data_IF_879971943213
#
_entry.id   IF_879971943213
#
_cell.length_a   1.000
_cell.length_b   1.000
_cell.length_c   1.000
_cell.angle_alpha   90.00
_cell.angle_beta   90.00
_cell.angle_gamma   90.00
#
_symmetry.space_group_name_H-M   'P 1'
#
loop_
_entity.id
_entity.type
_entity.pdbx_description
1 polymer ?
2 non-polymer ?
3 non-polymer ?
4 water ?
#
# COMPACT_ATOMS: atom_id res chain seq x y z
N UNK A 19 7.93 -9.09 -17.22
CA UNK A 19 8.75 -8.40 -16.24
C UNK A 19 8.31 -8.67 -14.81
N UNK A 20 7.09 -8.24 -14.49
CA UNK A 20 6.45 -8.47 -13.20
C UNK A 20 4.94 -8.51 -13.41
N UNK A 21 4.48 -9.48 -14.20
CA UNK A 21 3.09 -9.58 -14.57
C UNK A 21 2.35 -10.73 -13.89
N UNK A 22 3.03 -11.60 -13.17
CA UNK A 22 2.41 -12.75 -12.53
C UNK A 22 2.51 -12.60 -11.02
N UNK A 23 1.43 -12.94 -10.32
CA UNK A 23 1.44 -13.01 -8.86
C UNK A 23 1.40 -14.46 -8.42
N UNK A 24 2.34 -14.84 -7.57
CA UNK A 24 2.42 -16.19 -7.02
C UNK A 24 2.27 -16.13 -5.52
N UNK A 25 1.90 -17.26 -4.92
CA UNK A 25 1.93 -17.37 -3.47
C UNK A 25 3.36 -17.16 -2.97
N UNK A 26 3.50 -16.26 -2.00
CA UNK A 26 4.82 -15.92 -1.47
C UNK A 26 5.45 -17.08 -0.72
N UNK A 27 4.63 -17.98 -0.16
CA UNK A 27 5.16 -19.07 0.66
C UNK A 27 5.63 -20.27 -0.16
N UNK A 28 4.99 -20.54 -1.29
CA UNK A 28 5.29 -21.74 -2.06
C UNK A 28 5.42 -21.55 -3.56
N UNK A 29 5.01 -20.40 -4.12
CA UNK A 29 5.17 -20.16 -5.54
C UNK A 29 3.99 -20.54 -6.40
N UNK A 30 2.91 -21.03 -5.80
CA UNK A 30 1.70 -21.35 -6.55
C UNK A 30 1.26 -20.17 -7.41
N UNK A 31 0.88 -20.46 -8.65
CA UNK A 31 0.38 -19.40 -9.54
C UNK A 31 -0.99 -18.94 -9.08
N UNK A 32 -1.15 -17.63 -8.86
CA UNK A 32 -2.40 -17.11 -8.30
C UNK A 32 -3.12 -16.15 -9.24
N UNK A 33 -2.45 -15.08 -9.67
CA UNK A 33 -3.14 -14.08 -10.47
C UNK A 33 -2.14 -13.32 -11.33
N UNK A 34 -2.62 -12.24 -11.96
CA UNK A 34 -1.82 -11.44 -12.87
C UNK A 34 -2.13 -9.97 -12.65
N UNK A 35 -1.14 -9.12 -12.95
CA UNK A 35 -1.36 -7.68 -12.83
C UNK A 35 -2.44 -7.22 -13.80
N UNK A 36 -2.55 -7.88 -14.96
CA UNK A 36 -3.60 -7.59 -15.92
C UNK A 36 -5.00 -7.77 -15.33
N UNK A 37 -5.13 -8.61 -14.31
CA UNK A 37 -6.43 -8.94 -13.74
C UNK A 37 -6.79 -8.09 -12.54
N UNK A 38 -5.99 -7.08 -12.23
CA UNK A 38 -6.35 -6.15 -11.16
C UNK A 38 -7.67 -5.46 -11.48
N UNK A 39 -8.46 -5.21 -10.43
CA UNK A 39 -9.81 -4.65 -10.58
C UNK A 39 -9.97 -3.37 -9.76
N UNK A 40 -10.13 -2.21 -10.39
CA UNK A 40 -10.39 -0.99 -9.61
C UNK A 40 -11.81 -0.92 -9.05
N UNK A 41 -11.92 -1.21 -7.74
CA UNK A 41 -13.20 -1.16 -7.06
C UNK A 41 -13.26 0.09 -6.18
N UNK A 42 -14.20 0.99 -6.49
CA UNK A 42 -14.35 2.22 -5.74
C UNK A 42 -13.35 3.25 -6.23
N UNK A 43 -12.74 2.95 -7.37
CA UNK A 43 -11.76 3.81 -7.99
C UNK A 43 -10.33 3.40 -7.77
N UNK A 44 -10.09 2.32 -7.03
CA UNK A 44 -8.74 1.90 -6.67
C UNK A 44 -8.74 0.39 -6.43
N UNK A 45 -7.70 -0.29 -6.91
CA UNK A 45 -7.62 -1.71 -6.65
C UNK A 45 -7.06 -2.03 -5.27
N UNK A 46 -6.57 -1.04 -4.52
CA UNK A 46 -6.00 -1.25 -3.20
C UNK A 46 -6.97 -0.75 -2.13
N UNK A 47 -7.28 -1.61 -1.15
CA UNK A 47 -8.13 -1.26 -0.02
C UNK A 47 -7.43 -1.70 1.26
N UNK A 48 -7.30 -0.81 2.23
CA UNK A 48 -6.76 -1.18 3.53
C UNK A 48 -7.90 -1.35 4.53
N UNK A 49 -7.97 -2.54 5.14
CA UNK A 49 -9.12 -2.93 5.96
C UNK A 49 -8.63 -3.63 7.22
N UNK A 50 -9.52 -3.69 8.22
CA UNK A 50 -9.30 -4.42 9.46
C UNK A 50 -10.39 -5.46 9.66
N UNK A 51 -10.01 -6.62 10.16
CA UNK A 51 -10.99 -7.63 10.52
C UNK A 51 -11.42 -7.42 11.96
N UNK A 52 -12.39 -8.17 12.48
CA UNK A 52 -12.82 -7.94 13.88
C UNK A 52 -11.70 -8.14 14.89
N UNK A 53 -10.64 -8.87 14.53
CA UNK A 53 -9.50 -9.05 15.43
C UNK A 53 -8.51 -7.91 15.35
N UNK A 54 -8.82 -6.84 14.62
CA UNK A 54 -7.93 -5.70 14.51
C UNK A 54 -6.79 -5.88 13.55
N UNK A 55 -6.69 -7.03 12.88
CA UNK A 55 -5.60 -7.24 11.93
C UNK A 55 -5.78 -6.36 10.70
N UNK A 56 -4.72 -5.66 10.32
CA UNK A 56 -4.76 -4.81 9.13
C UNK A 56 -4.37 -5.64 7.93
N UNK A 57 -5.08 -5.43 6.84
CA UNK A 57 -4.76 -6.09 5.58
C UNK A 57 -4.70 -5.05 4.48
N UNK A 58 -3.71 -5.17 3.61
CA UNK A 58 -3.56 -4.35 2.42
C UNK A 58 -4.09 -5.24 1.29
N UNK A 59 -5.33 -4.98 0.91
CA UNK A 59 -6.03 -5.87 0.00
C UNK A 59 -5.98 -5.32 -1.42
N UNK A 60 -5.60 -6.16 -2.36
CA UNK A 60 -5.69 -5.85 -3.79
C UNK A 60 -6.84 -6.63 -4.39
N UNK A 61 -7.70 -5.95 -5.15
CA UNK A 61 -8.86 -6.59 -5.75
C UNK A 61 -8.50 -7.07 -7.14
N UNK A 62 -8.85 -8.32 -7.44
CA UNK A 62 -8.60 -8.95 -8.73
C UNK A 62 -9.92 -9.46 -9.29
N UNK A 63 -10.13 -9.25 -10.60
CA UNK A 63 -11.31 -9.82 -11.23
C UNK A 63 -11.22 -11.33 -11.31
N UNK A 64 -10.01 -11.88 -11.30
CA UNK A 64 -9.79 -13.28 -11.55
C UNK A 64 -8.59 -13.76 -10.74
N UNK A 65 -8.61 -15.03 -10.35
CA UNK A 65 -7.48 -15.67 -9.70
C UNK A 65 -7.61 -17.17 -9.90
N UNK A 66 -6.50 -17.87 -9.66
CA UNK A 66 -6.43 -19.33 -9.82
C UNK A 66 -5.57 -19.90 -8.70
N UNK A 67 -5.55 -21.23 -8.60
CA UNK A 67 -4.65 -21.84 -7.64
C UNK A 67 -5.08 -21.71 -6.20
N UNK A 68 -6.27 -21.18 -5.95
CA UNK A 68 -6.77 -21.03 -4.60
C UNK A 68 -7.64 -22.22 -4.23
N UNK A 69 -7.96 -22.32 -2.95
CA UNK A 69 -8.97 -23.23 -2.45
C UNK A 69 -9.94 -22.42 -1.61
N UNK A 70 -11.21 -22.40 -2.00
CA UNK A 70 -12.22 -21.61 -1.31
C UNK A 70 -12.87 -22.46 -0.22
N UNK A 71 -12.80 -21.98 1.01
CA UNK A 71 -13.17 -22.76 2.18
C UNK A 71 -14.55 -22.32 2.66
N UNK A 72 -15.42 -23.28 2.91
CA UNK A 72 -16.70 -22.98 3.50
C UNK A 72 -17.67 -22.33 2.52
N UNK A 73 -18.77 -21.95 3.06
CA UNK A 73 -19.84 -21.27 2.36
C UNK A 73 -19.74 -19.76 2.59
N UNK A 74 -20.24 -18.95 1.65
CA UNK A 74 -20.15 -17.49 1.80
C UNK A 74 -20.83 -16.98 3.05
N UNK A 75 -20.29 -15.88 3.57
CA UNK A 75 -20.86 -15.18 4.72
C UNK A 75 -20.81 -13.68 4.46
N UNK A 76 -21.86 -12.98 4.84
CA UNK A 76 -21.86 -11.55 4.73
C UNK A 76 -21.41 -10.79 5.97
N UNK A 77 -21.17 -11.50 7.07
CA UNK A 77 -20.84 -10.84 8.33
C UNK A 77 -19.50 -10.12 8.22
N UNK A 78 -19.49 -8.84 8.58
CA UNK A 78 -18.29 -8.01 8.60
C UNK A 78 -17.71 -7.79 7.21
N UNK A 79 -18.48 -8.00 6.15
CA UNK A 79 -17.95 -7.85 4.81
C UNK A 79 -17.47 -6.42 4.57
N UNK A 80 -16.25 -6.28 4.06
CA UNK A 80 -15.71 -4.95 3.77
C UNK A 80 -16.30 -4.33 2.51
N UNK A 81 -17.01 -5.11 1.69
CA UNK A 81 -17.51 -4.63 0.41
C UNK A 81 -19.03 -4.78 0.38
N UNK A 82 -19.73 -3.65 0.26
CA UNK A 82 -21.18 -3.64 0.37
C UNK A 82 -21.82 -4.53 -0.69
N UNK A 83 -22.74 -5.39 -0.25
CA UNK A 83 -23.45 -6.29 -1.14
C UNK A 83 -22.77 -7.60 -1.42
N UNK A 84 -21.58 -7.84 -0.88
CA UNK A 84 -20.81 -9.03 -1.19
C UNK A 84 -20.69 -9.93 0.03
N UNK A 85 -20.77 -11.23 -0.20
CA UNK A 85 -20.47 -12.26 0.77
C UNK A 85 -19.08 -12.82 0.47
N UNK A 86 -18.36 -13.23 1.51
CA UNK A 86 -16.99 -13.66 1.34
C UNK A 86 -16.83 -15.12 1.73
N UNK A 87 -15.89 -15.78 1.07
CA UNK A 87 -15.37 -17.07 1.48
C UNK A 87 -13.86 -16.97 1.61
N UNK A 88 -13.32 -17.61 2.64
CA UNK A 88 -11.88 -17.65 2.81
C UNK A 88 -11.24 -18.31 1.59
N UNK A 89 -10.17 -17.70 1.08
CA UNK A 89 -9.40 -18.23 -0.05
C UNK A 89 -8.01 -18.59 0.47
N UNK A 90 -7.69 -19.86 0.46
CA UNK A 90 -6.35 -20.31 0.82
C UNK A 90 -5.57 -20.61 -0.44
N UNK A 91 -4.24 -20.52 -0.34
CA UNK A 91 -3.42 -21.07 -1.38
C UNK A 91 -3.77 -22.55 -1.50
N UNK A 92 -4.15 -22.97 -2.72
CA UNK A 92 -4.52 -24.36 -2.93
C UNK A 92 -3.38 -25.33 -2.75
N UNK A 93 -2.15 -24.84 -2.80
CA UNK A 93 -0.97 -25.69 -2.70
C UNK A 93 -0.49 -25.82 -1.26
N UNK A 94 -0.26 -24.69 -0.58
CA UNK A 94 0.35 -24.72 0.74
C UNK A 94 -0.62 -24.38 1.86
N UNK A 95 -1.82 -23.90 1.55
CA UNK A 95 -2.79 -23.61 2.58
C UNK A 95 -2.67 -22.25 3.23
N UNK A 96 -1.72 -21.43 2.81
CA UNK A 96 -1.58 -20.09 3.35
C UNK A 96 -2.83 -19.26 3.04
N UNK A 97 -3.25 -18.45 4.01
CA UNK A 97 -4.44 -17.62 3.82
C UNK A 97 -4.09 -16.44 2.92
N UNK A 98 -4.59 -16.45 1.69
CA UNK A 98 -4.22 -15.43 0.71
C UNK A 98 -5.25 -14.33 0.58
N UNK A 99 -6.48 -14.54 1.05
CA UNK A 99 -7.47 -13.52 0.97
C UNK A 99 -8.87 -14.09 1.00
N UNK A 100 -9.76 -13.53 0.20
CA UNK A 100 -11.17 -13.92 0.21
C UNK A 100 -11.73 -13.84 -1.20
N UNK A 101 -12.68 -14.71 -1.48
CA UNK A 101 -13.50 -14.62 -2.68
C UNK A 101 -14.81 -13.95 -2.29
N UNK A 102 -15.26 -13.01 -3.13
CA UNK A 102 -16.49 -12.28 -2.87
C UNK A 102 -17.51 -12.63 -3.94
N UNK A 103 -18.76 -12.80 -3.52
CA UNK A 103 -19.85 -13.12 -4.43
C UNK A 103 -21.12 -12.51 -3.89
N UNK A 104 -22.19 -12.64 -4.68
CA UNK A 104 -23.49 -12.21 -4.25
C UNK A 104 -23.80 -10.76 -4.49
N UNK A 105 -22.84 -10.01 -5.04
CA UNK A 105 -23.01 -8.59 -5.28
C UNK A 105 -23.45 -8.29 -6.70
N UNK A 106 -23.18 -7.07 -7.13
CA UNK A 106 -23.55 -6.60 -8.47
C UNK A 106 -22.43 -5.76 -9.04
N UNK A 107 -22.08 -6.03 -10.30
CA UNK A 107 -21.10 -5.31 -11.09
C UNK A 107 -19.73 -5.04 -10.48
N UNK A 108 -18.92 -6.08 -10.26
CA UNK A 108 -19.19 -7.42 -10.76
C UNK A 108 -19.92 -8.25 -9.72
N UNK A 109 -20.42 -9.42 -10.11
CA UNK A 109 -21.09 -10.25 -9.13
C UNK A 109 -20.07 -10.90 -8.21
N UNK A 110 -18.87 -11.15 -8.72
CA UNK A 110 -17.80 -11.81 -7.98
C UNK A 110 -16.46 -11.15 -8.27
N UNK A 111 -15.54 -11.29 -7.32
CA UNK A 111 -14.15 -10.86 -7.48
C UNK A 111 -13.35 -11.42 -6.31
N UNK A 112 -12.03 -11.26 -6.37
CA UNK A 112 -11.12 -11.73 -5.33
C UNK A 112 -10.49 -10.54 -4.63
N UNK A 113 -10.46 -10.58 -3.30
CA UNK A 113 -9.64 -9.66 -2.55
C UNK A 113 -8.47 -10.38 -1.92
N UNK A 114 -7.26 -10.12 -2.42
CA UNK A 114 -6.06 -10.85 -2.02
C UNK A 114 -5.13 -9.94 -1.21
N UNK A 115 -4.51 -10.51 -0.19
CA UNK A 115 -3.62 -9.77 0.72
C UNK A 115 -2.29 -9.57 0.01
N UNK A 116 -1.99 -8.31 -0.31
CA UNK A 116 -0.86 -7.99 -1.19
C UNK A 116 0.46 -8.58 -0.70
N UNK A 117 0.75 -8.45 0.58
CA UNK A 117 2.03 -8.90 1.11
C UNK A 117 2.14 -10.42 1.25
N UNK A 118 1.10 -11.18 0.89
CA UNK A 118 1.21 -12.63 0.88
C UNK A 118 1.44 -13.15 -0.54
N UNK A 119 1.64 -12.26 -1.50
CA UNK A 119 1.90 -12.61 -2.88
C UNK A 119 3.31 -12.14 -3.26
N UNK A 120 3.85 -12.71 -4.34
CA UNK A 120 5.13 -12.30 -4.90
C UNK A 120 4.92 -12.05 -6.38
N UNK A 121 5.39 -10.90 -6.88
CA UNK A 121 5.17 -10.49 -8.25
C UNK A 121 6.41 -10.83 -9.08
N UNK A 122 6.18 -11.34 -10.30
CA UNK A 122 7.30 -11.72 -11.14
C UNK A 122 6.95 -11.95 -12.60
N UNK A 123 7.97 -12.31 -13.38
CA UNK A 123 7.75 -12.50 -14.82
C UNK A 123 6.88 -13.70 -15.14
N UNK A 124 6.26 -13.64 -16.32
CA UNK A 124 5.40 -14.71 -16.82
C UNK A 124 6.18 -16.01 -17.00
N UNK B 20 14.57 9.39 10.35
CA UNK B 20 15.58 9.66 11.37
C UNK B 20 16.54 8.48 11.51
N UNK B 21 16.20 7.36 10.87
CA UNK B 21 17.00 6.15 10.94
C UNK B 21 17.72 5.91 9.63
N UNK B 22 18.81 5.14 9.72
CA UNK B 22 19.63 4.76 8.58
C UNK B 22 19.60 3.25 8.43
N UNK B 23 19.76 2.79 7.20
CA UNK B 23 19.88 1.37 6.91
C UNK B 23 21.33 1.06 6.61
N UNK B 24 21.87 0.07 7.30
CA UNK B 24 23.26 -0.32 7.13
C UNK B 24 23.31 -1.71 6.54
N UNK B 25 24.43 -2.02 5.90
CA UNK B 25 24.69 -3.39 5.50
C UNK B 25 24.68 -4.25 6.74
N UNK B 26 23.85 -5.30 6.72
CA UNK B 26 23.73 -6.15 7.90
C UNK B 26 25.00 -6.94 8.13
N UNK B 27 25.78 -7.18 7.07
CA UNK B 27 26.97 -8.02 7.20
C UNK B 27 28.17 -7.23 7.72
N UNK B 28 28.30 -5.95 7.38
CA UNK B 28 29.50 -5.21 7.76
C UNK B 28 29.21 -3.86 8.41
N UNK B 29 27.98 -3.37 8.37
CA UNK B 29 27.64 -2.17 9.08
C UNK B 29 27.79 -0.88 8.31
N UNK B 30 28.23 -0.94 7.06
CA UNK B 30 28.38 0.29 6.28
C UNK B 30 27.02 0.93 6.04
N UNK B 31 26.96 2.25 6.22
CA UNK B 31 25.73 2.99 5.95
C UNK B 31 25.40 2.95 4.47
N UNK B 32 24.15 2.59 4.15
CA UNK B 32 23.71 2.39 2.78
C UNK B 32 22.65 3.39 2.38
N UNK B 33 21.59 3.52 3.17
CA UNK B 33 20.51 4.41 2.80
C UNK B 33 19.84 4.94 4.06
N UNK B 34 18.77 5.70 3.88
CA UNK B 34 18.10 6.36 5.00
C UNK B 34 16.61 6.15 4.84
N UNK B 35 15.91 6.14 5.97
CA UNK B 35 14.47 5.97 5.90
C UNK B 35 13.81 7.13 5.17
N UNK B 36 14.38 8.33 5.29
CA UNK B 36 13.86 9.51 4.59
C UNK B 36 13.78 9.27 3.08
N UNK B 37 14.60 8.37 2.56
CA UNK B 37 14.71 8.15 1.13
C UNK B 37 13.83 7.01 0.63
N UNK B 38 12.97 6.46 1.46
CA UNK B 38 12.07 5.42 0.98
C UNK B 38 11.21 5.99 -0.14
N UNK B 39 10.98 5.19 -1.17
CA UNK B 39 10.29 5.63 -2.36
C UNK B 39 9.10 4.72 -2.65
N UNK B 40 7.86 5.22 -2.63
CA UNK B 40 6.70 4.34 -2.86
C UNK B 40 6.45 4.08 -4.34
N UNK B 41 7.29 3.23 -4.92
CA UNK B 41 7.14 2.85 -6.32
C UNK B 41 5.85 2.08 -6.50
N UNK B 42 4.98 2.57 -7.39
CA UNK B 42 3.70 1.93 -7.59
C UNK B 42 2.75 2.02 -6.41
N UNK B 43 3.01 2.94 -5.48
CA UNK B 43 2.17 3.10 -4.32
C UNK B 43 2.62 2.35 -3.09
N UNK B 44 3.83 1.77 -3.10
CA UNK B 44 4.33 1.07 -1.93
C UNK B 44 5.84 0.98 -2.04
N UNK B 45 6.53 1.23 -0.93
CA UNK B 45 7.97 1.04 -0.96
C UNK B 45 8.37 -0.43 -0.82
N UNK B 46 7.49 -1.30 -0.33
CA UNK B 46 7.80 -2.72 -0.23
C UNK B 46 7.22 -3.48 -1.41
N UNK B 47 8.08 -4.26 -2.07
CA UNK B 47 7.68 -5.14 -3.16
C UNK B 47 8.23 -6.53 -2.89
N UNK B 48 7.36 -7.53 -2.84
CA UNK B 48 7.79 -8.92 -2.78
C UNK B 48 7.78 -9.46 -4.20
N UNK B 49 8.92 -9.95 -4.66
CA UNK B 49 9.11 -10.27 -6.08
C UNK B 49 9.84 -11.61 -6.19
N UNK B 50 9.74 -12.23 -7.37
CA UNK B 50 10.52 -13.42 -7.67
C UNK B 50 11.26 -13.23 -8.99
N UNK B 51 12.50 -13.74 -9.06
CA UNK B 51 13.30 -13.62 -10.27
C UNK B 51 13.04 -14.81 -11.20
N UNK B 52 13.63 -14.85 -12.40
CA UNK B 52 13.34 -15.97 -13.32
C UNK B 52 13.75 -17.34 -12.80
N UNK B 53 14.67 -17.42 -11.84
CA UNK B 53 15.03 -18.70 -11.24
C UNK B 53 14.09 -19.08 -10.10
N UNK B 54 13.05 -18.28 -9.87
CA UNK B 54 12.09 -18.57 -8.82
C UNK B 54 12.50 -18.16 -7.43
N UNK B 55 13.59 -17.41 -7.27
CA UNK B 55 13.99 -16.95 -5.95
C UNK B 55 13.17 -15.73 -5.57
N UNK B 56 12.68 -15.71 -4.33
CA UNK B 56 11.78 -14.65 -3.85
C UNK B 56 12.56 -13.68 -2.98
N UNK B 57 12.36 -12.38 -3.22
CA UNK B 57 13.03 -11.29 -2.51
C UNK B 57 11.99 -10.32 -2.00
N UNK B 58 12.20 -9.80 -0.79
CA UNK B 58 11.39 -8.70 -0.26
C UNK B 58 12.20 -7.41 -0.41
N UNK B 59 11.83 -6.60 -1.39
CA UNK B 59 12.60 -5.43 -1.82
C UNK B 59 11.94 -4.17 -1.27
N UNK B 60 12.76 -3.28 -0.68
CA UNK B 60 12.33 -1.93 -0.32
C UNK B 60 12.97 -0.92 -1.26
N UNK B 61 12.16 0.02 -1.78
CA UNK B 61 12.66 0.98 -2.76
C UNK B 61 13.12 2.25 -2.08
N UNK B 62 14.32 2.71 -2.46
CA UNK B 62 14.94 3.93 -1.95
C UNK B 62 15.31 4.82 -3.13
N UNK B 63 15.13 6.13 -2.99
CA UNK B 63 15.49 7.05 -4.05
C UNK B 63 16.99 7.08 -4.27
N UNK B 64 17.77 7.09 -3.19
CA UNK B 64 19.22 7.21 -3.23
C UNK B 64 19.84 6.18 -2.31
N UNK B 65 21.12 5.91 -2.54
CA UNK B 65 21.90 5.08 -1.64
C UNK B 65 23.36 5.46 -1.78
N UNK B 66 24.17 4.98 -0.85
CA UNK B 66 25.60 5.19 -0.89
C UNK B 66 26.29 3.91 -0.44
N UNK B 67 27.60 3.84 -0.67
CA UNK B 67 28.37 2.72 -0.22
C UNK B 67 28.17 1.43 -0.99
N UNK B 68 27.40 1.44 -2.07
CA UNK B 68 27.23 0.24 -2.86
C UNK B 68 28.22 0.22 -4.00
N UNK B 69 28.28 -0.91 -4.71
CA UNK B 69 29.03 -1.00 -5.95
C UNK B 69 28.13 -1.68 -6.98
N UNK B 70 27.83 -0.97 -8.05
CA UNK B 70 26.97 -1.51 -9.10
C UNK B 70 27.83 -2.27 -10.10
N UNK B 71 27.36 -3.45 -10.49
CA UNK B 71 28.14 -4.38 -11.31
C UNK B 71 27.43 -4.56 -12.65
N UNK B 72 28.20 -4.52 -13.72
CA UNK B 72 27.73 -4.83 -15.05
C UNK B 72 27.07 -3.68 -15.76
N UNK B 73 26.59 -3.98 -16.92
CA UNK B 73 25.87 -2.99 -17.71
C UNK B 73 24.38 -3.14 -17.44
N UNK B 74 23.61 -2.06 -17.54
CA UNK B 74 22.17 -2.15 -17.26
C UNK B 74 21.51 -3.16 -18.19
N UNK B 75 20.46 -3.79 -17.69
CA UNK B 75 19.69 -4.76 -18.45
C UNK B 75 18.23 -4.54 -18.18
N UNK B 76 17.41 -4.60 -19.24
CA UNK B 76 15.97 -4.51 -19.06
C UNK B 76 15.27 -5.83 -18.92
N UNK B 77 16.00 -6.92 -19.09
CA UNK B 77 15.40 -8.25 -19.07
C UNK B 77 14.88 -8.57 -17.68
N UNK B 78 13.61 -8.96 -17.62
CA UNK B 78 12.97 -9.43 -16.38
C UNK B 78 12.89 -8.34 -15.31
N UNK B 79 13.00 -7.06 -15.70
CA UNK B 79 12.93 -6.00 -14.70
C UNK B 79 11.59 -6.04 -13.98
N UNK B 80 11.64 -5.93 -12.66
CA UNK B 80 10.41 -5.89 -11.88
C UNK B 80 9.69 -4.56 -12.00
N UNK B 81 10.33 -3.53 -12.55
CA UNK B 81 9.74 -2.20 -12.64
C UNK B 81 9.72 -1.77 -14.11
N UNK B 82 8.52 -1.65 -14.66
CA UNK B 82 8.36 -1.39 -16.08
C UNK B 82 9.04 -0.08 -16.46
N UNK B 83 9.81 -0.13 -17.54
CA UNK B 83 10.51 1.05 -18.04
C UNK B 83 11.88 1.29 -17.47
N UNK B 84 12.35 0.43 -16.57
CA UNK B 84 13.64 0.58 -15.91
C UNK B 84 14.56 -0.58 -16.25
N UNK B 85 15.84 -0.28 -16.44
CA UNK B 85 16.87 -1.30 -16.53
C UNK B 85 17.57 -1.42 -15.18
N UNK B 86 18.06 -2.62 -14.87
CA UNK B 86 18.64 -2.87 -13.55
C UNK B 86 20.11 -3.24 -13.65
N UNK B 87 20.82 -2.97 -12.56
CA UNK B 87 22.20 -3.42 -12.34
C UNK B 87 22.30 -3.95 -10.93
N UNK B 88 23.04 -5.05 -10.76
CA UNK B 88 23.24 -5.64 -9.44
C UNK B 88 24.00 -4.67 -8.54
N UNK B 89 23.54 -4.54 -7.29
CA UNK B 89 24.15 -3.68 -6.28
C UNK B 89 24.74 -4.52 -5.14
N UNK B 90 26.05 -4.46 -4.99
CA UNK B 90 26.74 -5.11 -3.88
C UNK B 90 27.14 -4.06 -2.86
N UNK B 91 27.26 -4.49 -1.60
CA UNK B 91 27.92 -3.63 -0.62
C UNK B 91 29.34 -3.37 -1.10
N UNK B 92 29.70 -2.10 -1.27
CA UNK B 92 31.04 -1.80 -1.71
C UNK B 92 32.11 -2.15 -0.69
N UNK B 93 31.74 -2.33 0.57
CA UNK B 93 32.71 -2.59 1.62
C UNK B 93 32.96 -4.09 1.80
N UNK B 94 31.90 -4.89 1.93
CA UNK B 94 32.03 -6.31 2.18
C UNK B 94 31.59 -7.21 1.03
N UNK B 95 30.93 -6.66 0.01
CA UNK B 95 30.50 -7.45 -1.14
C UNK B 95 29.17 -8.16 -1.02
N UNK B 96 28.45 -8.01 0.09
CA UNK B 96 27.16 -8.67 0.21
C UNK B 96 26.19 -8.15 -0.84
N UNK B 97 25.40 -9.06 -1.42
CA UNK B 97 24.44 -8.66 -2.45
C UNK B 97 23.25 -7.99 -1.77
N UNK B 98 23.15 -6.67 -1.92
CA UNK B 98 22.13 -5.91 -1.20
C UNK B 98 20.92 -5.55 -2.05
N UNK B 99 21.01 -5.67 -3.38
CA UNK B 99 19.86 -5.37 -4.21
C UNK B 99 20.22 -4.99 -5.64
N UNK B 100 19.50 -4.01 -6.19
CA UNK B 100 19.65 -3.62 -7.58
C UNK B 100 19.45 -2.11 -7.70
N UNK B 101 20.15 -1.52 -8.67
CA UNK B 101 19.91 -0.13 -9.05
C UNK B 101 19.09 -0.11 -10.33
N UNK B 102 18.11 0.80 -10.38
CA UNK B 102 17.22 0.93 -11.53
C UNK B 102 17.43 2.29 -12.18
N UNK B 103 17.41 2.31 -13.52
CA UNK B 103 17.63 3.55 -14.25
C UNK B 103 16.87 3.52 -15.56
N UNK B 104 16.89 4.65 -16.26
CA UNK B 104 16.29 4.77 -17.57
C UNK B 104 14.84 5.20 -17.59
N UNK B 105 14.25 5.51 -16.45
CA UNK B 105 12.86 5.88 -16.37
C UNK B 105 12.67 7.38 -16.49
N UNK B 106 11.59 7.87 -15.92
CA UNK B 106 11.28 9.28 -16.06
C UNK B 106 10.84 9.94 -14.75
N UNK B 107 10.04 9.26 -13.94
CA UNK B 107 9.59 9.80 -12.66
C UNK B 107 9.50 8.68 -11.64
N UNK B 108 10.61 8.40 -10.93
CA UNK B 108 11.93 9.03 -11.03
C UNK B 108 12.80 8.38 -12.09
N UNK B 109 13.95 8.97 -12.39
CA UNK B 109 14.80 8.36 -13.42
C UNK B 109 15.66 7.25 -12.85
N UNK B 110 16.01 7.31 -11.57
CA UNK B 110 16.81 6.28 -10.93
C UNK B 110 16.28 6.01 -9.53
N UNK B 111 16.46 4.76 -9.08
CA UNK B 111 16.16 4.39 -7.70
C UNK B 111 16.79 3.03 -7.42
N UNK B 112 16.78 2.65 -6.15
CA UNK B 112 17.35 1.39 -5.68
C UNK B 112 16.26 0.47 -5.16
N UNK B 113 16.36 -0.80 -5.51
CA UNK B 113 15.59 -1.82 -4.83
C UNK B 113 16.51 -2.66 -3.96
N UNK B 114 16.40 -2.51 -2.64
CA UNK B 114 17.32 -3.13 -1.70
C UNK B 114 16.61 -4.25 -0.93
N UNK B 115 17.35 -5.33 -0.68
CA UNK B 115 16.79 -6.49 0.00
C UNK B 115 16.72 -6.18 1.49
N UNK B 116 15.50 -6.01 2.00
CA UNK B 116 15.29 -5.55 3.37
C UNK B 116 15.99 -6.45 4.38
N UNK B 117 15.96 -7.77 4.16
CA UNK B 117 16.54 -8.70 5.13
C UNK B 117 18.07 -8.68 5.14
N UNK B 118 18.70 -7.91 4.19
CA UNK B 118 20.15 -7.82 4.18
C UNK B 118 20.63 -6.49 4.72
N UNK B 119 19.68 -5.69 5.25
CA UNK B 119 19.96 -4.39 5.83
C UNK B 119 19.61 -4.44 7.31
N UNK B 120 20.19 -3.51 8.06
CA UNK B 120 19.83 -3.36 9.46
C UNK B 120 19.50 -1.90 9.68
N UNK B 121 18.34 -1.64 10.29
CA UNK B 121 17.89 -0.28 10.49
C UNK B 121 18.30 0.14 11.89
N UNK B 122 18.75 1.38 12.02
CA UNK B 122 19.18 1.90 13.29
C UNK B 122 19.32 3.40 13.28
N UNK B 123 19.68 3.98 14.42
CA UNK B 123 19.78 5.44 14.50
C UNK B 123 20.96 5.96 13.68
N UNK B 124 20.85 7.22 13.30
CA UNK B 124 21.89 7.87 12.51
C UNK B 124 23.21 7.92 13.26
N UNK C 19 -18.61 -4.36 8.05
CA UNK C 19 -17.19 -4.41 8.36
C UNK C 19 -16.45 -3.16 7.95
N UNK C 20 -17.20 -2.07 7.76
CA UNK C 20 -16.66 -0.82 7.25
C UNK C 20 -17.21 0.38 8.02
N UNK C 21 -17.46 0.22 9.31
CA UNK C 21 -18.12 1.26 10.09
C UNK C 21 -17.17 2.07 10.98
N UNK C 22 -15.92 1.63 11.18
CA UNK C 22 -14.95 2.40 11.93
C UNK C 22 -13.82 2.78 10.99
N UNK C 23 -13.34 4.02 11.10
CA UNK C 23 -12.25 4.52 10.27
C UNK C 23 -11.00 4.71 11.12
N UNK C 24 -9.90 4.08 10.69
CA UNK C 24 -8.64 4.11 11.39
C UNK C 24 -7.54 4.66 10.50
N UNK C 25 -6.46 5.14 11.13
CA UNK C 25 -5.25 5.49 10.38
C UNK C 25 -4.70 4.28 9.63
N UNK C 26 -4.43 4.46 8.34
CA UNK C 26 -3.94 3.37 7.51
C UNK C 26 -2.52 2.95 7.90
N UNK C 27 -1.72 3.86 8.46
CA UNK C 27 -0.33 3.54 8.75
C UNK C 27 -0.17 2.84 10.10
N UNK C 28 -0.96 3.21 11.10
CA UNK C 28 -0.76 2.68 12.45
C UNK C 28 -2.01 2.15 13.10
N UNK C 29 -3.20 2.45 12.57
CA UNK C 29 -4.43 1.90 13.09
C UNK C 29 -5.11 2.75 14.16
N UNK C 30 -4.59 3.93 14.44
CA UNK C 30 -5.24 4.85 15.37
C UNK C 30 -6.71 5.04 15.00
N UNK C 31 -7.60 4.86 15.97
CA UNK C 31 -9.03 5.07 15.75
C UNK C 31 -9.30 6.55 15.52
N UNK C 32 -10.02 6.87 14.43
CA UNK C 32 -10.22 8.26 14.06
C UNK C 32 -11.69 8.63 14.14
N UNK C 33 -12.55 7.89 13.43
CA UNK C 33 -13.97 8.23 13.40
C UNK C 33 -14.81 6.98 13.11
N UNK C 34 -16.12 7.18 12.97
CA UNK C 34 -17.08 6.10 12.78
C UNK C 34 -18.13 6.53 11.77
N UNK C 35 -18.75 5.53 11.13
CA UNK C 35 -19.77 5.81 10.12
C UNK C 35 -20.94 6.61 10.68
N UNK C 36 -21.24 6.46 11.97
CA UNK C 36 -22.31 7.24 12.57
C UNK C 36 -22.06 8.74 12.44
N UNK C 37 -20.81 9.16 12.34
CA UNK C 37 -20.46 10.58 12.28
C UNK C 37 -20.24 11.07 10.85
N UNK C 38 -20.54 10.23 9.86
CA UNK C 38 -20.46 10.61 8.46
C UNK C 38 -21.41 11.75 8.11
N UNK C 39 -21.00 12.55 7.12
CA UNK C 39 -21.77 13.72 6.68
C UNK C 39 -22.08 13.54 5.20
N UNK C 40 -23.36 13.39 4.83
CA UNK C 40 -23.70 12.99 3.46
C UNK C 40 -23.90 14.14 2.50
N UNK C 41 -23.69 13.84 1.22
CA UNK C 41 -23.97 14.74 0.12
C UNK C 41 -24.18 13.96 -1.17
N UNK C 46 -18.84 10.55 0.59
CA UNK C 46 -17.71 10.53 -0.34
C UNK C 46 -17.75 11.73 -1.30
N UNK C 47 -16.63 12.45 -1.38
CA UNK C 47 -16.41 13.53 -2.33
C UNK C 47 -15.18 13.25 -3.15
N UNK C 48 -15.33 13.37 -4.47
CA UNK C 48 -14.21 13.30 -5.39
C UNK C 48 -13.79 14.73 -5.67
N UNK C 49 -12.54 15.04 -5.33
CA UNK C 49 -12.02 16.41 -5.36
C UNK C 49 -10.60 16.34 -5.91
N UNK C 50 -10.10 17.48 -6.34
CA UNK C 50 -8.73 17.60 -6.80
C UNK C 50 -8.02 18.68 -6.00
N UNK C 51 -6.75 18.44 -5.70
CA UNK C 51 -5.94 19.43 -5.02
C UNK C 51 -5.38 20.38 -6.07
N UNK C 52 -4.69 21.45 -5.66
CA UNK C 52 -4.18 22.38 -6.68
C UNK C 52 -3.21 21.74 -7.66
N UNK C 54 -3.72 18.95 -9.19
CA UNK C 54 -4.45 18.08 -10.08
C UNK C 54 -4.59 16.65 -9.63
N UNK C 55 -4.13 16.33 -8.42
CA UNK C 55 -4.26 14.98 -7.88
C UNK C 55 -5.67 14.76 -7.35
N UNK C 56 -6.22 13.59 -7.65
CA UNK C 56 -7.60 13.26 -7.28
C UNK C 56 -7.63 12.66 -5.88
N UNK C 57 -8.50 13.19 -5.03
CA UNK C 57 -8.71 12.70 -3.67
C UNK C 57 -10.18 12.37 -3.45
N UNK C 58 -10.43 11.27 -2.74
CA UNK C 58 -11.77 10.88 -2.29
C UNK C 58 -11.89 11.22 -0.80
N UNK C 59 -12.59 12.31 -0.48
CA UNK C 59 -12.66 12.86 0.86
C UNK C 59 -13.96 12.44 1.53
N UNK C 60 -13.86 11.97 2.77
CA UNK C 60 -15.03 11.69 3.61
C UNK C 60 -15.16 12.78 4.67
N UNK C 61 -16.37 13.31 4.81
CA UNK C 61 -16.67 14.36 5.78
C UNK C 61 -17.25 13.74 7.05
N UNK C 62 -16.69 14.12 8.19
CA UNK C 62 -17.16 13.64 9.49
C UNK C 62 -17.48 14.84 10.38
N UNK C 63 -18.60 14.77 11.08
CA UNK C 63 -18.91 15.83 12.04
C UNK C 63 -17.98 15.78 13.25
N UNK C 64 -17.57 14.58 13.65
CA UNK C 64 -16.69 14.40 14.79
C UNK C 64 -15.57 13.41 14.45
N UNK C 65 -14.45 13.57 15.14
CA UNK C 65 -13.33 12.63 15.02
C UNK C 65 -12.50 12.73 16.29
N UNK C 66 -11.62 11.75 16.46
CA UNK C 66 -10.71 11.69 17.59
C UNK C 66 -9.36 11.19 17.11
N UNK C 67 -8.37 11.26 18.00
CA UNK C 67 -7.06 10.71 17.72
C UNK C 67 -6.23 11.51 16.75
N UNK C 68 -6.69 12.68 16.34
CA UNK C 68 -5.93 13.52 15.43
C UNK C 68 -5.12 14.55 16.21
N UNK C 69 -4.20 15.20 15.50
CA UNK C 69 -3.47 16.36 16.02
C UNK C 69 -3.57 17.45 14.97
N UNK C 70 -4.16 18.59 15.34
CA UNK C 70 -4.35 19.71 14.43
C UNK C 70 -3.20 20.70 14.64
N UNK C 71 -2.56 21.10 13.54
CA UNK C 71 -1.36 21.92 13.61
C UNK C 71 -1.46 23.09 12.63
N UNK C 72 -0.81 24.19 12.98
CA UNK C 72 -0.75 25.35 12.12
C UNK C 72 -1.95 26.26 12.26
N UNK C 73 -1.95 27.33 11.45
CA UNK C 73 -3.03 28.31 11.39
C UNK C 73 -3.99 27.99 10.25
N UNK C 74 -5.27 28.33 10.41
CA UNK C 74 -6.25 28.05 9.35
C UNK C 74 -5.87 28.73 8.04
N UNK C 75 -6.25 28.10 6.94
CA UNK C 75 -6.02 28.64 5.61
C UNK C 75 -7.27 28.43 4.75
N UNK C 76 -7.63 29.46 3.98
CA UNK C 76 -8.74 29.37 3.06
C UNK C 76 -8.37 29.02 1.63
N UNK C 77 -7.07 28.94 1.33
CA UNK C 77 -6.62 28.72 -0.04
C UNK C 77 -7.01 27.33 -0.53
N UNK C 78 -7.67 27.28 -1.68
CA UNK C 78 -8.03 26.05 -2.38
C UNK C 78 -9.02 25.19 -1.59
N UNK C 79 -9.73 25.77 -0.63
CA UNK C 79 -10.67 24.99 0.17
C UNK C 79 -11.77 24.40 -0.71
N UNK C 80 -12.01 23.09 -0.55
CA UNK C 80 -13.02 22.40 -1.32
C UNK C 80 -14.45 22.70 -0.86
N UNK C 81 -14.61 23.33 0.30
CA UNK C 81 -15.93 23.56 0.88
C UNK C 81 -16.11 25.06 1.10
N UNK C 82 -17.07 25.66 0.39
CA UNK C 82 -17.24 27.10 0.42
C UNK C 82 -17.55 27.60 1.83
N UNK C 83 -16.85 28.65 2.24
CA UNK C 83 -17.04 29.24 3.54
C UNK C 83 -16.21 28.67 4.68
N UNK C 84 -15.36 27.68 4.40
CA UNK C 84 -14.59 27.01 5.43
C UNK C 84 -13.10 27.23 5.23
N UNK C 85 -12.39 27.46 6.34
CA UNK C 85 -10.93 27.42 6.36
C UNK C 85 -10.47 26.08 6.93
N UNK C 86 -9.31 25.61 6.47
CA UNK C 86 -8.84 24.29 6.83
C UNK C 86 -7.53 24.35 7.62
N UNK C 87 -7.32 23.31 8.41
CA UNK C 87 -6.10 23.12 9.19
C UNK C 87 -5.67 21.67 9.03
N UNK C 88 -4.36 21.44 8.87
CA UNK C 88 -3.87 20.09 8.62
C UNK C 88 -4.14 19.21 9.84
N UNK C 89 -4.64 18.00 9.59
CA UNK C 89 -4.95 17.03 10.63
C UNK C 89 -4.02 15.83 10.47
N UNK C 90 -3.15 15.62 11.45
CA UNK C 90 -2.27 14.47 11.47
C UNK C 90 -2.81 13.41 12.43
N UNK C 91 -2.45 12.16 12.15
CA UNK C 91 -2.66 11.09 13.12
C UNK C 91 -1.86 11.40 14.39
N UNK C 92 -2.56 11.47 15.52
CA UNK C 92 -1.88 11.74 16.79
C UNK C 92 -0.94 10.65 17.22
N UNK C 93 -1.07 9.45 16.65
CA UNK C 93 -0.26 8.31 17.06
C UNK C 93 1.03 8.21 16.27
N UNK C 94 0.95 8.24 14.94
CA UNK C 94 2.11 8.07 14.09
C UNK C 94 2.50 9.31 13.30
N UNK C 95 1.64 10.33 13.25
CA UNK C 95 1.96 11.55 12.54
C UNK C 95 1.61 11.58 11.06
N UNK C 96 1.00 10.51 10.54
CA UNK C 96 0.59 10.50 9.14
C UNK C 96 -0.46 11.57 8.86
N UNK C 97 -0.34 12.22 7.70
CA UNK C 97 -1.28 13.26 7.30
C UNK C 97 -2.58 12.61 6.84
N UNK C 98 -3.64 12.74 7.65
CA UNK C 98 -4.88 12.05 7.36
C UNK C 98 -5.93 12.94 6.68
N UNK C 99 -5.77 14.25 6.73
CA UNK C 99 -6.74 15.13 6.10
C UNK C 99 -6.72 16.52 6.71
N UNK C 100 -7.90 17.12 6.87
CA UNK C 100 -8.00 18.51 7.31
C UNK C 100 -9.21 18.71 8.20
N UNK C 101 -9.08 19.65 9.14
CA UNK C 101 -10.18 20.14 9.95
C UNK C 101 -10.69 21.44 9.35
N UNK C 102 -12.00 21.56 9.23
CA UNK C 102 -12.62 22.73 8.63
C UNK C 102 -13.38 23.50 9.70
N UNK C 103 -13.28 24.82 9.65
CA UNK C 103 -13.87 25.67 10.68
C UNK C 103 -14.25 27.01 10.07
N UNK C 104 -14.97 27.80 10.85
CA UNK C 104 -15.35 29.14 10.44
C UNK C 104 -16.59 29.21 9.57
N UNK C 105 -17.24 28.09 9.30
CA UNK C 105 -18.37 28.03 8.40
C UNK C 105 -19.70 28.17 9.09
N UNK C 106 -20.74 27.63 8.45
CA UNK C 106 -22.13 27.75 8.90
C UNK C 106 -22.85 26.42 8.71
N UNK C 108 -22.91 22.52 9.60
CA UNK C 108 -22.21 22.73 10.89
C UNK C 108 -21.17 23.85 10.78
N UNK C 109 -20.89 24.52 11.90
CA UNK C 109 -19.68 25.37 12.04
C UNK C 109 -18.45 24.57 11.57
N UNK C 110 -18.14 23.47 12.26
CA UNK C 110 -16.86 22.77 12.07
C UNK C 110 -17.14 21.34 11.59
N UNK C 111 -16.15 20.76 10.89
CA UNK C 111 -16.20 19.36 10.52
C UNK C 111 -14.81 18.92 10.05
N UNK C 112 -14.67 17.62 9.82
CA UNK C 112 -13.41 17.01 9.40
C UNK C 112 -13.52 16.47 7.97
N UNK C 113 -12.52 16.76 7.14
CA UNK C 113 -12.37 16.12 5.84
C UNK C 113 -11.16 15.22 5.78
N UNK C 114 -11.38 13.90 5.73
CA UNK C 114 -10.30 12.93 5.83
C UNK C 114 -10.07 12.21 4.50
N UNK C 115 -8.81 11.95 4.20
CA UNK C 115 -8.40 11.32 2.94
C UNK C 115 -8.64 9.81 3.00
N UNK C 116 -9.55 9.32 2.15
CA UNK C 116 -9.92 7.91 2.19
C UNK C 116 -8.72 6.98 2.05
N UNK C 117 -7.82 7.27 1.10
CA UNK C 117 -6.67 6.39 0.91
C UNK C 117 -5.62 6.52 2.02
N UNK C 118 -5.86 7.36 3.02
CA UNK C 118 -5.06 7.40 4.23
C UNK C 118 -5.77 6.73 5.40
N UNK C 119 -6.96 6.16 5.17
CA UNK C 119 -7.73 5.50 6.20
C UNK C 119 -7.93 4.03 5.90
N UNK C 120 -8.30 3.28 6.95
CA UNK C 120 -8.64 1.88 6.84
C UNK C 120 -9.95 1.63 7.56
N UNK C 121 -10.85 0.89 6.91
CA UNK C 121 -12.20 0.64 7.41
C UNK C 121 -12.27 -0.73 8.10
N UNK C 122 -13.07 -0.80 9.16
CA UNK C 122 -13.25 -2.04 9.88
C UNK C 122 -14.52 -2.07 10.71
N UNK C 123 -14.81 -3.22 11.31
CA UNK C 123 -16.07 -3.37 12.06
C UNK C 123 -16.08 -2.59 13.37
N UNK C 124 -17.29 -2.30 13.83
CA UNK C 124 -17.50 -1.61 15.09
C UNK C 124 -16.98 -2.43 16.25
X LIG D 1 1.18 -21.24 -1.19
X LIG E 1 -14.22 -9.41 5.02
X LIG E 1 -13.68 -9.26 7.46
X LIG E 1 -13.62 -11.49 6.26
X LIG E 1 -13.21 -11.41 8.72
X LIG E 1 -11.98 -11.96 9.44
X LIG E 1 -13.48 -12.85 11.17
X LIG E 1 -14.56 -12.39 10.55
X LIG E 1 -14.41 -11.62 9.24
X LIG E 1 -13.53 -10.74 4.96
X LIG E 1 -12.89 -14.76 12.36
X LIG E 1 -13.02 -10.67 7.42
X LIG E 1 -12.10 -12.62 10.57
X LIG E 1 -14.29 -8.70 6.25
X LIG E 1 -14.71 -8.94 4.04
X LIG E 1 -13.67 -8.62 8.47
X LIG E 1 -13.59 -13.56 12.37
X LIG F 1 28.70 -4.73 3.79
X LIG G 1 14.99 -7.33 -11.50
X LIG G 1 14.90 -9.83 -11.74
X LIG G 1 17.13 -8.64 -11.58
X LIG G 1 17.01 -11.10 -12.05
X LIG G 1 17.77 -12.18 -11.30
X LIG G 1 18.17 -13.25 -13.48
X LIG G 1 17.52 -12.32 -14.12
X LIG G 1 16.88 -11.16 -13.37
X LIG G 1 16.39 -7.45 -11.01
X LIG G 1 18.66 -15.56 -13.50
X LIG G 1 16.39 -9.95 -11.29
X LIG G 1 18.31 -13.18 -11.97
X LIG G 1 14.27 -8.51 -11.85
X LIG G 1 14.45 -6.28 -11.58
X LIG G 1 14.25 -10.80 -11.97
X LIG G 1 18.74 -14.32 -14.17
X LIG H 1 -1.32 6.74 12.43
X LIG I 1 -8.60 21.68 0.90
X LIG I 1 -7.05 21.30 -1.04
X LIG I 1 -6.16 21.30 1.33
X LIG I 1 -4.57 20.92 -0.58
X LIG I 1 -3.74 19.71 -1.00
X LIG I 1 -1.92 21.28 -1.55
X LIG I 1 -2.65 22.32 -1.18
X LIG I 1 -4.07 22.13 -0.66
X LIG I 1 -7.58 21.09 1.81
X LIG I 1 -0.15 20.42 -2.83
X LIG I 1 -5.98 20.70 -0.07
X LIG I 1 -2.52 19.87 -1.45
X LIG I 1 -8.33 21.80 -0.50
X LIG I 1 -9.63 22.07 1.34
X LIG I 1 -6.84 21.36 -2.21
X LIG I 1 -0.62 21.46 -2.02
#
# INVERSE_FOLDING_TARGET
>A
GMPLDAGGQNSTQMVLAPGASIFRCRQCGQTISRRDWLLPMGGDHEHVVFNPAGMIFRVWCFSLAQGLRLIGAPSGEFSWFKGYDWTIALCGQCGSHLGWHYEGGSQPQTFFGLIKDRLAEGPAD
>B
GMPLDAGGQNSTQMVLAPGASIFRCRQCGQTISRRDWLLPMGGDHEHVVFNPAGMIFRVWCFSLAQGLRLIGAPSGEFSWFKGYDWTIALCGQCGSHLGWHYEGGSQPQTFFGLIKDRLAEGPAD
>C
GMPLDAGGQNSTQMVLAPGASIFRCRQCGQTISRRDWLLPMGGDHEHVVFNPAGMIFRVWCFSLAQGLRLIGAPSGEFSWFKGYDWTIALCGQCGSHLGWHYEGGSQPQTFFGLIKDRLAEGPAD
>D hetero
1 ZN ZN
>E hetero
1 9FT C2 C3 C5 C6 C7 C9 C10 C11 C1 C12 C4 C8 N1 O1 O2 O3
>F hetero
1 ZN ZN
>G hetero
1 9FT C2 C3 C5 C6 C7 C9 C10 C11 C1 C12 C4 C8 N1 O1 O2 O3
>H hetero
1 ZN ZN
>I hetero
1 9FT C2 C3 C5 C6 C7 C9 C10 C11 C1 C12 C4 C8 N1 O1 O2 O3
#
